data_IF_551791313940
#
_entry.id   IF_551791313940
#
_cell.length_a   1.000
_cell.length_b   1.000
_cell.length_c   1.000
_cell.angle_alpha   90.00
_cell.angle_beta   90.00
_cell.angle_gamma   90.00
#
_symmetry.space_group_name_H-M   'P 1'
#
loop_
_entity.id
_entity.type
_entity.pdbx_description
1 polymer ?
#
# COMPACT_ATOMS: atom_id res chain seq x y z
N UNK A 1 8.77 -23.42 -8.24
CA UNK A 1 8.55 -21.98 -7.43
C UNK A 1 7.42 -21.84 -6.66
N UNK A 2 7.34 -21.60 -5.94
CA UNK A 2 6.02 -21.04 -4.96
C UNK A 2 5.84 -20.02 -4.04
N UNK A 3 4.69 -19.28 -3.76
CA UNK A 3 5.00 -18.45 -3.20
C UNK A 3 5.59 -17.54 -2.13
N UNK A 4 6.18 -19.20 -1.56
CA UNK A 4 7.03 -18.31 -0.48
C UNK A 4 8.34 -18.12 -0.70
N UNK A 5 9.00 -18.63 -1.87
CA UNK A 5 10.28 -18.25 -2.60
C UNK A 5 9.87 -16.73 -3.18
N UNK A 6 9.07 -16.45 -3.62
CA UNK A 6 8.95 -15.21 -4.08
C UNK A 6 8.82 -14.07 -3.13
N UNK A 7 8.00 -14.03 -2.03
CA UNK A 7 8.02 -13.51 -0.76
C UNK A 7 9.01 -12.87 -0.15
N UNK A 8 8.89 -11.73 0.37
CA UNK A 8 9.73 -10.99 1.21
C UNK A 8 9.14 -10.19 1.81
N UNK A 9 10.31 -9.60 3.00
CA UNK A 9 9.87 -8.69 3.87
C UNK A 9 9.12 -7.65 3.21
N UNK A 10 7.99 -7.18 3.88
CA UNK A 10 6.97 -5.74 3.58
C UNK A 10 6.86 -4.91 4.53
N UNK A 11 6.99 -3.50 4.62
CA UNK A 11 6.79 -2.79 5.04
C UNK A 11 5.00 -2.53 5.68
N UNK A 12 4.48 -2.80 6.88
CA UNK A 12 3.07 -2.93 7.32
C UNK A 12 2.58 -1.63 8.51
N UNK A 13 1.68 -1.44 8.37
CA UNK A 13 0.83 -0.40 9.47
C UNK A 13 -0.22 -1.11 9.61
N UNK A 14 -0.81 0.07 10.56
CA UNK A 14 -2.09 -0.68 11.14
C UNK A 14 -2.86 0.29 10.84
N UNK A 15 -4.15 0.45 11.53
CA UNK A 15 -5.54 1.35 10.94
C UNK A 15 -5.26 2.76 12.10
N UNK A 16 -4.64 2.88 12.81
CA UNK A 16 -4.19 3.69 14.49
C UNK A 16 -2.96 4.17 13.76
N UNK A 17 -1.90 4.05 13.13
CA UNK A 17 -0.66 3.91 12.53
C UNK A 17 -0.99 5.55 12.77
N UNK A 18 0.11 6.48 12.81
CA UNK A 18 -0.08 8.02 11.79
C UNK A 18 0.13 8.30 10.68
N UNK A 19 -0.42 8.87 10.18
CA UNK A 19 -0.22 8.89 8.66
C UNK A 19 1.16 9.17 7.98
N UNK A 20 1.37 10.53 9.06
CA UNK A 20 3.00 10.90 8.86
C UNK A 20 3.77 9.83 8.47
N UNK A 21 4.03 8.82 9.28
CA UNK A 21 4.57 7.79 9.81
C UNK A 21 4.71 6.70 8.25
N UNK A 22 3.69 6.58 7.91
CA UNK A 22 3.34 5.85 6.53
C UNK A 22 3.78 6.16 5.37
N UNK A 23 3.82 7.85 5.46
CA UNK A 23 4.00 9.01 4.14
C UNK A 23 5.88 8.61 4.55
N UNK A 24 5.95 8.46 5.59
CA UNK A 24 7.88 8.16 5.53
C UNK A 24 8.24 6.95 5.00
N UNK A 25 7.71 6.06 5.36
CA UNK A 25 7.91 4.57 4.72
C UNK A 25 7.72 4.56 3.50
N UNK A 26 6.42 5.20 2.83
CA UNK A 26 6.51 5.38 1.15
C UNK A 26 7.45 6.23 0.67
N UNK A 27 7.88 7.03 1.16
CA UNK A 27 9.12 7.85 0.33
C UNK A 27 10.21 7.66 0.70
N UNK A 28 10.84 6.55 1.93
CA UNK A 28 11.60 5.90 2.09
C UNK A 28 11.85 4.80 1.23
N UNK A 29 11.31 4.05 0.42
CA UNK A 29 11.12 2.75 -0.30
C UNK A 29 10.07 3.23 -1.09
N UNK A 30 10.78 2.74 -2.52
CA UNK A 30 10.19 2.88 -3.96
C UNK A 30 8.92 1.81 -3.90
N UNK A 31 7.89 1.57 -3.14
CA UNK A 31 7.05 0.79 -2.77
C UNK A 31 5.84 1.15 -3.56
N UNK A 32 4.81 -0.11 -4.04
CA UNK A 32 3.70 0.49 -4.66
C UNK A 32 2.79 0.72 -3.45
N UNK A 33 2.53 0.62 -2.14
CA UNK A 33 1.82 0.87 -1.33
C UNK A 33 2.21 0.20 -0.20
N UNK A 34 2.04 0.35 0.91
CA UNK A 34 1.55 -0.60 2.13
C UNK A 34 0.52 -1.27 2.61
N UNK A 35 1.31 -2.26 3.34
CA UNK A 35 -0.10 -3.42 3.28
C UNK A 35 -0.73 -2.74 5.44
N UNK A 36 -1.62 -2.80 5.46
CA UNK A 36 -2.12 -2.75 6.74
C UNK A 36 -3.04 -3.79 6.60
N UNK A 37 -2.48 -4.05 8.42
CA UNK A 37 -2.47 -4.87 8.82
C UNK A 37 -3.65 -4.79 10.08
N UNK A 38 -4.23 -5.97 10.58
CA UNK A 38 -5.28 -5.58 11.79
C UNK A 38 -4.47 -6.08 13.17
N UNK A 39 -5.58 -5.92 14.06
CA UNK A 39 -4.87 -6.29 15.32
C UNK A 39 -4.42 -7.82 15.81
N UNK A 40 -4.51 -8.32 14.52
CA UNK A 40 -4.21 -9.83 14.71
C UNK A 40 -2.60 -10.45 13.68
N UNK A 41 -2.30 -8.98 13.07
CA UNK A 41 -1.88 -9.26 12.52
C UNK A 41 -1.67 -9.78 10.56
N UNK A 42 -3.24 -9.80 10.49
CA UNK A 42 -3.66 -10.53 9.45
C UNK A 42 -3.88 -9.10 8.12
N UNK A 43 -3.54 -9.36 7.08
CA UNK A 43 -3.23 -8.39 6.24
C UNK A 43 -4.64 -8.03 6.24
N UNK A 44 -5.32 -6.86 5.77
CA UNK A 44 -6.74 -6.02 5.39
C UNK A 44 -6.61 -5.63 4.31
N UNK A 45 -5.59 -4.43 4.00
CA UNK A 45 -5.69 -3.54 2.73
C UNK A 45 -4.62 -3.32 2.47
N UNK A 46 -4.60 -2.52 1.36
CA UNK A 46 -3.07 -1.88 0.86
C UNK A 46 -3.31 -0.49 1.08
N UNK A 47 -2.83 0.86 1.09
CA UNK A 47 -2.52 1.95 1.40
C UNK A 47 -1.88 2.86 0.30
N UNK A 48 -1.98 2.96 -0.62
CA UNK A 48 -1.83 3.67 -1.92
C UNK A 48 -1.12 5.01 -1.66
N UNK A 49 0.33 5.77 -2.04
CA UNK A 49 0.86 6.96 -1.76
C UNK A 49 -0.38 7.82 -2.18
N UNK A 50 -1.21 7.97 -3.26
CA UNK A 50 -2.09 9.14 -3.71
C UNK A 50 -3.52 8.61 -2.53
N UNK A 51 -3.56 7.67 -1.60
CA UNK A 51 -5.07 7.92 -0.88
C UNK A 51 -3.69 8.26 0.43
N UNK A 52 -2.80 8.67 0.52
CA UNK A 52 -1.72 9.94 1.80
C UNK A 52 -2.57 10.70 1.11
N UNK A 53 -2.05 11.35 -0.37
CA UNK A 53 -2.18 12.73 -0.81
C UNK A 53 -3.53 12.96 -0.72
N UNK A 54 -4.35 12.34 -1.22
CA UNK A 54 -5.95 13.30 -0.60
C UNK A 54 -6.14 13.47 1.24
N UNK A 55 -5.39 13.37 1.43
CA UNK A 55 -4.87 14.00 3.27
C UNK A 55 -4.20 15.19 2.84
N UNK A 56 -3.10 14.97 2.10
CA UNK A 56 -2.44 16.30 2.19
C UNK A 56 -2.95 17.41 1.54
N UNK A 57 -3.60 17.54 0.54
CA UNK A 57 -4.19 18.27 -0.33
C UNK A 57 -5.29 18.63 -0.08
N UNK A 58 -5.19 20.00 -0.07
CA UNK A 58 -6.67 20.56 -0.23
C UNK A 58 -7.92 19.97 -0.94
N UNK A 59 -8.78 19.88 -0.61
CA UNK A 59 -10.06 19.48 -1.94
C UNK A 59 -10.46 19.91 -3.10
N UNK A 60 -9.94 21.49 -2.82
CA UNK A 60 -10.35 22.37 -3.60
C UNK A 60 -9.14 22.64 -4.48
N UNK A 61 -7.70 22.04 -4.16
CA UNK A 61 -6.75 21.96 -5.66
C UNK A 61 -6.69 20.39 -6.17
N UNK A 62 -7.64 19.63 -5.23
CA UNK A 62 -7.91 17.87 -6.28
C UNK A 62 -8.94 18.80 -7.08
N UNK A 63 -9.86 19.47 -7.05
CA UNK A 63 -10.96 19.42 -8.01
C UNK A 63 -10.57 20.65 -8.94
N UNK A 64 -9.68 21.20 -8.96
CA UNK A 64 -9.12 22.20 -9.93
C UNK A 64 -7.69 22.22 -9.20
N UNK A 65 -6.76 21.77 -10.17
CA UNK A 65 -5.40 22.01 -9.80
C UNK A 65 -4.84 23.23 -10.04
N UNK A 66 -5.36 24.26 -10.65
CA UNK A 66 -4.81 25.22 -11.13
C UNK A 66 -4.97 26.24 -10.05
N UNK A 67 -5.75 25.57 -9.11
CA UNK A 67 -5.84 26.50 -8.08
C UNK A 67 -4.57 26.27 -6.79
N UNK A 68 -3.77 25.39 -7.36
CA UNK A 68 -2.82 25.65 -6.82
C UNK A 68 -1.68 26.15 -7.66
N UNK A 69 -1.63 25.94 -8.48
CA UNK A 69 -0.47 27.34 -9.18
C UNK A 69 -0.81 28.90 -8.70
N UNK A 70 -1.51 28.93 -7.66
CA UNK A 70 -1.39 30.54 -7.16
C UNK A 70 -1.54 30.71 -5.38
N UNK A 71 -1.63 29.83 -4.77
CA UNK A 71 -0.89 29.42 -3.58
C UNK A 71 0.26 29.60 -3.39
N UNK A 72 0.75 30.60 -2.57
CA UNK A 72 2.26 30.82 -2.48
C UNK A 72 2.42 30.12 -1.21
N UNK A 73 2.70 28.82 -0.96
CA UNK A 73 3.06 28.39 0.27
C UNK A 73 4.04 27.42 -0.15
N UNK A 74 4.24 27.31 1.57
CA UNK A 74 6.02 25.91 1.72
C UNK A 74 5.37 25.26 1.34
N UNK A 75 5.71 24.15 0.30
CA UNK A 75 5.09 22.66 0.00
C UNK A 75 5.16 21.69 1.14
N UNK A 76 6.03 21.60 1.68
CA UNK A 76 6.31 21.12 3.29
C UNK A 76 5.58 21.11 4.45
N UNK A 77 4.52 22.67 4.17
CA UNK A 77 4.24 22.92 5.09
C UNK A 77 2.47 22.61 5.41
N UNK A 78 2.58 22.49 3.82
CA UNK A 78 1.23 22.31 3.18
C UNK A 78 0.88 20.62 3.81
N UNK A 79 1.76 20.53 3.34
CA UNK A 79 1.65 18.50 3.32
C UNK A 79 1.80 18.16 5.04
N UNK A 80 2.46 18.70 5.50
CA UNK A 80 2.37 18.56 6.94
C UNK A 80 1.31 18.93 8.09
N UNK A 81 0.71 20.07 7.65
CA UNK A 81 -0.53 20.19 8.09
C UNK A 81 -1.67 19.97 7.62
N UNK A 82 -1.54 19.62 6.27
CA UNK A 82 -2.96 18.37 6.15
C UNK A 82 -2.68 16.68 6.72
N UNK A 83 -1.51 16.51 7.26
CA UNK A 83 -1.48 15.36 7.39
C UNK A 83 -1.84 15.24 8.39
N UNK A 84 -1.05 16.49 9.27
CA UNK A 84 -1.55 16.23 10.86
C UNK A 84 -1.34 15.24 11.79
N UNK A 85 -2.88 15.20 12.97
CA UNK A 85 -2.31 14.33 13.50
C UNK A 85 -3.40 12.80 13.44
N UNK A 86 -3.37 12.75 12.32
CA UNK A 86 -4.59 12.21 11.05
C UNK A 86 -3.96 10.47 10.95
N UNK A 87 -4.82 9.58 11.26
CA UNK A 87 -4.37 7.59 11.51
C UNK A 87 -4.41 7.97 9.65
N UNK A 88 -4.34 6.57 9.91
CA UNK A 88 -4.24 5.61 8.05
C UNK A 88 -5.34 5.44 8.26
N UNK A 89 -6.18 5.06 8.87
CA UNK A 89 -7.88 4.80 8.73
C UNK A 89 -8.64 6.28 8.44
N UNK A 90 -8.18 7.53 8.34
CA UNK A 90 -8.49 8.27 7.88
C UNK A 90 -8.19 8.49 6.07
N UNK A 91 -7.36 8.03 5.89
CA UNK A 91 -6.95 7.76 4.79
C UNK A 91 -7.39 7.16 3.77
N UNK A 92 -8.19 5.82 4.65
CA UNK A 92 -8.34 4.89 3.63
C UNK A 92 -9.94 5.15 3.28
N UNK A 93 -10.38 4.66 2.06
CA UNK A 93 -11.27 4.60 1.44
C UNK A 93 -12.39 4.04 2.08
N UNK A 94 -13.90 4.55 2.63
CA UNK A 94 -15.24 3.89 2.94
C UNK A 94 -15.50 2.41 2.47
N UNK A 95 -15.23 2.38 1.31
CA UNK A 95 -14.80 1.21 0.59
C UNK A 95 -13.30 0.68 0.04
N UNK A 96 -12.45 0.22 0.63
CA UNK A 96 -11.30 -0.37 0.89
C UNK A 96 -10.95 -1.77 -0.49
N UNK A 97 -10.24 -1.63 -0.89
CA UNK A 97 -10.04 -3.04 -1.76
C UNK A 97 -9.76 -4.34 -0.97
N UNK A 98 -10.01 -5.38 -0.78
CA UNK A 98 -9.21 -6.26 -0.07
C UNK A 98 -7.97 -6.83 -0.91
N UNK A 99 -6.78 -7.13 -0.34
CA UNK A 99 -5.89 -7.09 -0.70
C UNK A 99 -5.42 -8.27 -0.81
N UNK A 100 -5.06 -8.78 -2.17
CA UNK A 100 -5.35 -10.50 -2.12
C UNK A 100 -4.37 -11.24 -1.28
N UNK A 101 -4.58 -11.96 -1.03
CA UNK A 101 -3.51 -12.96 0.07
C UNK A 101 -3.34 -14.52 -1.01
N UNK A 102 -2.53 -14.84 -0.67
CA UNK A 102 -2.41 -16.23 -0.76
C UNK A 102 -1.70 -17.53 0.36
N UNK A 103 -1.73 -18.59 -0.32
CA UNK A 103 -1.21 -19.16 0.84
C UNK A 103 0.58 -19.73 0.69
N UNK A 104 1.03 -19.60 1.10
CA UNK A 104 2.86 -19.76 1.12
C UNK A 104 2.92 -20.88 -0.03
N UNK A 105 2.30 -22.15 0.13
CA UNK A 105 2.39 -23.25 -1.21
C UNK A 105 1.64 -22.80 -2.57
N UNK A 106 0.90 -21.76 -2.51
CA UNK A 106 0.56 -21.11 -4.09
C UNK A 106 1.47 -20.91 -4.90
N UNK A 107 1.54 -21.18 -6.59
CA UNK A 107 2.15 -21.44 -7.21
C UNK A 107 1.78 -20.44 -7.85
N UNK A 108 3.03 -19.83 -8.56
CA UNK A 108 3.46 -18.81 -9.33
C UNK A 108 2.72 -18.16 -10.51
N UNK A 109 1.52 -18.92 -11.09
CA UNK A 109 0.19 -18.55 -12.01
C UNK A 109 -0.65 -18.33 -11.24
N UNK A 110 -0.94 -19.21 -10.00
CA UNK A 110 -1.77 -18.51 -8.97
C UNK A 110 -1.73 -16.73 -8.43
N UNK A 111 -0.46 -17.13 -8.11
CA UNK A 111 -0.17 -15.05 -7.64
C UNK A 111 -0.51 -14.61 -8.95
N UNK A 112 -0.02 -14.63 -10.26
CA UNK A 112 0.27 -13.84 -11.62
C UNK A 112 -1.12 -13.69 -11.56
N UNK A 113 -2.58 -14.47 -11.46
CA UNK A 113 -3.47 -14.84 -11.96
C UNK A 113 -4.48 -13.71 -10.97
N UNK A 114 -4.15 -13.79 -9.58
CA UNK A 114 -4.48 -12.69 -8.84
C UNK A 114 -4.36 -11.19 -8.69
N UNK A 115 -2.91 -11.01 -9.33
CA UNK A 115 -2.38 -9.49 -9.72
C UNK A 115 -3.41 -9.45 -11.10
N UNK A 116 -3.36 -9.74 -11.82
CA UNK A 116 -4.12 -10.11 -13.03
C UNK A 116 -5.67 -9.47 -13.30
N UNK A 117 -6.22 -10.37 -12.35
CA UNK A 117 -7.40 -10.30 -11.80
C UNK A 117 -8.18 -8.72 -10.88
N UNK A 118 -7.25 -8.94 -10.12
CA UNK A 118 -7.14 -7.80 -8.94
C UNK A 118 -6.70 -6.09 -9.54
N UNK A 119 -6.18 -6.26 -10.23
CA UNK A 119 -4.79 -5.19 -11.26
C UNK A 119 -3.92 -3.96 -10.18
N UNK A 120 -3.89 -5.19 -8.58
CA UNK A 120 -3.04 -4.42 -7.58
C UNK A 120 -1.84 -5.41 -7.80
N UNK A 121 -0.94 -4.56 -8.04
CA UNK A 121 0.91 -5.19 -7.96
C UNK A 121 1.50 -5.86 -6.81
N UNK A 122 0.67 -5.75 -5.61
CA UNK A 122 1.05 -6.91 -4.85
C UNK A 122 0.18 -7.64 -4.05
N UNK A 123 0.67 -8.80 -3.56
CA UNK A 123 0.49 -9.87 -3.02
C UNK A 123 0.30 -10.28 -2.06
N UNK A 124 -0.10 -10.88 -0.64
CA UNK A 124 0.27 -10.84 0.24
C UNK A 124 0.42 -12.31 0.68
N UNK A 125 1.41 -12.65 1.36
CA UNK A 125 1.61 -14.03 1.67
C UNK A 125 1.17 -14.49 3.66
N UNK A 126 -0.14 -14.93 3.40
CA UNK A 126 -0.08 -15.40 5.00
C UNK A 126 -0.57 -16.70 5.52
N UNK A 127 -0.02 -17.35 6.39
CA UNK A 127 0.39 -18.39 6.75
C UNK A 127 -1.10 -19.27 6.68
N UNK A 128 -1.55 -20.48 7.32
CA UNK A 128 -2.97 -20.78 7.53
C UNK A 128 -3.72 -20.24 8.61
N UNK A 129 -2.73 -19.67 9.60
CA UNK A 129 -3.51 -19.06 10.75
C UNK A 129 -4.13 -17.19 10.12
N UNK A 130 -3.64 -16.51 9.15
CA UNK A 130 -4.09 -15.87 8.65
C UNK A 130 -3.01 -14.44 8.92
N UNK A 131 -1.66 -14.92 9.56
CA UNK A 131 -0.89 -13.86 10.25
C UNK A 131 0.36 -13.47 9.18
N UNK A 132 0.21 -12.17 8.40
CA UNK A 132 1.37 -12.23 7.32
C UNK A 132 2.30 -12.29 7.46
N UNK A 133 3.02 -13.12 6.19
CA UNK A 133 4.45 -13.80 6.62
C UNK A 133 5.24 -12.50 5.69
N UNK A 134 4.46 -12.20 4.84
CA UNK A 134 5.68 -11.02 3.30
C UNK A 134 4.29 -11.01 2.47
N UNK A 135 5.50 -10.40 1.31
CA UNK A 135 4.48 -10.03 0.02
C UNK A 135 5.53 -10.37 -1.46
N UNK A 136 4.22 -9.89 -2.19
CA UNK A 136 5.17 -10.63 -3.36
C UNK A 136 4.46 -9.04 -4.21
N UNK A 137 5.43 -8.81 -4.45
CA UNK A 137 5.29 -7.35 -5.58
C UNK A 137 5.38 -7.91 -6.80
N UNK A 138 4.59 -7.01 -7.81
CA UNK A 138 4.40 -7.24 -9.24
C UNK A 138 6.21 -7.29 -9.96
N UNK A 139 6.96 -6.48 -9.69
CA UNK A 139 9.02 -6.55 -9.86
C UNK A 139 9.30 -7.73 -9.67
N UNK A 140 9.08 -8.40 -8.34
CA UNK A 140 9.75 -9.62 -8.18
C UNK A 140 9.10 -10.84 -9.04
N UNK A 141 7.88 -10.89 -8.89
CA UNK A 141 7.01 -11.83 -9.84
C UNK A 141 7.72 -12.12 -11.32
N UNK A 142 7.87 -10.47 -12.12
CA UNK A 142 8.21 -10.66 -13.66
C UNK A 142 9.36 -10.40 -13.52
N UNK A 143 10.49 -10.72 -12.73
CA UNK A 143 12.36 -10.48 -12.79
C UNK A 143 11.82 -12.03 -12.92
N UNK A 144 11.35 -12.88 -11.65
CA UNK A 144 11.27 -14.46 -11.85
C UNK A 144 11.17 -14.88 -12.55
N UNK A 145 9.86 -14.85 -13.53
CA UNK A 145 9.33 -15.39 -14.58
C UNK A 145 9.81 -15.12 -16.13
N UNK A 146 10.48 -14.13 -16.05
CA UNK A 146 11.55 -13.43 -17.36
C UNK A 146 13.02 -13.71 -16.87
N UNK A 147 13.10 -14.06 -16.07
CA UNK A 147 14.61 -14.75 -15.57
C UNK A 147 15.23 -16.20 -16.21
N UNK A 148 14.13 -16.51 -16.92
CA UNK A 148 14.04 -18.29 -17.36
C UNK A 148 14.96 -18.05 -18.94
#
# INVERSE_FOLDING_TARGET
>A
VRAYDLASDYPTVRPDTPVIEAARLLAGQDLPGLIVVDDRGAPWTILAGTQVLRLAVPQYCQDDPNLARVIDEATADVFLRGLGDRSVRESLPGESPELPVVHPEATVLEVAALMARTRIPLVAVANPGGVLQGAITLDSLLDRVLAQ
#
